data_IF_535989757439
#
_entry.id   IF_535989757439
#
_cell.length_a   1.000
_cell.length_b   1.000
_cell.length_c   1.000
_cell.angle_alpha   90.00
_cell.angle_beta   90.00
_cell.angle_gamma   90.00
#
_symmetry.space_group_name_H-M   'P 1'
#
loop_
_entity.id
_entity.type
_entity.pdbx_description
1 polymer ?
#
# COMPACT_ATOMS: atom_id res chain seq x y z
N UNK A 1 7.94 -26.14 89.79
CA UNK A 1 7.96 -27.57 88.75
C UNK A 1 8.96 -27.22 87.52
N UNK A 2 9.38 -27.72 86.93
CA UNK A 2 11.18 -27.57 86.71
C UNK A 2 10.97 -27.93 85.17
N UNK A 3 11.90 -27.73 84.51
CA UNK A 3 12.87 -28.26 83.41
C UNK A 3 12.62 -27.72 81.78
N UNK A 4 13.81 -27.85 80.59
CA UNK A 4 14.95 -27.45 80.85
C UNK A 4 15.33 -26.83 79.27
N UNK A 5 16.29 -26.28 79.05
CA UNK A 5 17.93 -26.38 78.03
C UNK A 5 17.83 -27.70 76.98
N UNK A 6 18.43 -27.88 76.17
CA UNK A 6 19.36 -27.10 75.29
C UNK A 6 18.90 -27.32 73.77
N UNK A 7 20.29 -27.42 72.61
CA UNK A 7 21.46 -26.98 72.53
C UNK A 7 22.19 -26.18 71.77
N UNK A 8 23.74 -25.64 71.41
CA UNK A 8 24.07 -24.85 70.42
C UNK A 8 24.90 -26.23 70.31
N UNK A 9 25.76 -26.22 68.68
CA UNK A 9 26.53 -26.28 67.91
C UNK A 9 26.95 -25.84 66.71
N UNK A 10 28.44 -24.88 66.38
CA UNK A 10 28.87 -24.57 65.68
C UNK A 10 29.56 -25.29 64.39
N UNK A 11 29.91 -25.18 62.94
CA UNK A 11 30.25 -25.59 62.66
C UNK A 11 30.69 -24.65 61.32
N UNK A 12 31.94 -24.47 61.01
CA UNK A 12 32.25 -23.71 59.36
C UNK A 12 32.72 -24.70 58.67
N UNK A 13 32.22 -24.47 57.68
CA UNK A 13 33.14 -25.31 56.33
C UNK A 13 33.12 -23.72 55.14
N UNK A 14 34.31 -22.80 54.98
CA UNK A 14 35.01 -23.41 53.96
C UNK A 14 34.51 -22.72 52.38
N UNK A 15 35.08 -21.70 52.29
CA UNK A 15 35.68 -21.20 51.15
C UNK A 15 36.37 -21.77 49.86
N UNK A 16 35.79 -22.14 49.86
CA UNK A 16 36.04 -23.38 47.99
C UNK A 16 35.86 -21.93 46.69
N UNK A 17 37.00 -21.32 46.36
CA UNK A 17 37.05 -20.51 44.98
C UNK A 17 37.26 -22.00 43.82
N UNK A 18 36.22 -22.01 43.25
CA UNK A 18 36.10 -22.80 41.63
C UNK A 18 36.45 -21.74 40.92
N UNK A 19 37.64 -21.36 40.28
CA UNK A 19 37.95 -20.91 39.12
C UNK A 19 37.47 -21.53 38.34
N UNK A 20 36.20 -21.38 37.76
CA UNK A 20 35.85 -21.83 36.34
C UNK A 20 35.81 -20.80 35.14
N UNK A 21 36.92 -21.21 34.16
CA UNK A 21 37.51 -20.22 33.50
C UNK A 21 36.19 -19.29 32.76
N UNK A 22 36.42 -18.04 32.69
CA UNK A 22 35.93 -17.08 31.60
C UNK A 22 36.28 -17.42 30.47
N UNK A 23 36.18 -18.35 29.17
CA UNK A 23 35.51 -18.23 28.51
C UNK A 23 35.22 -16.35 27.64
N UNK A 24 36.03 -15.34 28.37
CA UNK A 24 35.71 -14.07 27.68
C UNK A 24 35.39 -14.42 26.17
N UNK A 25 34.22 -14.96 25.56
CA UNK A 25 34.23 -14.73 23.67
C UNK A 25 33.17 -12.95 24.35
N UNK A 26 34.22 -11.82 23.98
CA UNK A 26 33.38 -10.91 23.96
C UNK A 26 32.38 -10.52 23.01
N UNK A 27 31.27 -10.92 22.81
CA UNK A 27 30.41 -10.86 21.91
C UNK A 27 30.84 -9.32 21.47
N UNK A 28 30.76 -9.48 20.07
CA UNK A 28 30.71 -8.13 19.80
C UNK A 28 30.07 -6.88 19.95
N UNK A 29 30.16 -5.79 20.70
CA UNK A 29 29.68 -5.02 21.20
C UNK A 29 27.92 -4.73 19.71
N UNK A 30 26.57 -4.93 20.31
CA UNK A 30 25.32 -4.31 19.83
C UNK A 30 25.72 -3.15 18.84
N UNK A 31 25.70 -3.06 17.66
CA UNK A 31 25.62 -1.96 16.46
C UNK A 31 24.38 -0.99 17.88
N UNK A 32 25.35 0.31 17.46
CA UNK A 32 25.08 1.33 18.39
C UNK A 32 23.40 1.38 17.59
N UNK A 33 22.18 1.52 18.42
CA UNK A 33 20.98 1.68 18.65
C UNK A 33 20.79 3.46 18.07
N UNK A 34 20.51 3.29 16.29
CA UNK A 34 20.60 4.38 15.85
C UNK A 34 19.07 4.77 15.54
N UNK A 35 17.93 3.99 16.13
CA UNK A 35 16.58 3.96 16.69
C UNK A 35 16.12 3.50 14.83
N UNK A 36 16.56 3.00 14.22
CA UNK A 36 16.59 1.91 13.22
C UNK A 36 16.15 0.82 12.77
N UNK A 37 16.01 0.26 12.16
CA UNK A 37 15.72 -1.34 12.57
C UNK A 37 17.14 -1.97 11.86
N UNK A 38 17.57 -3.42 12.97
CA UNK A 38 18.51 -3.97 13.07
C UNK A 38 17.98 -5.03 11.99
N UNK A 39 19.44 -5.56 11.10
CA UNK A 39 19.32 -6.81 10.38
C UNK A 39 18.42 -7.96 11.25
N UNK A 40 17.16 -8.56 10.58
CA UNK A 40 16.97 -9.77 11.09
C UNK A 40 17.84 -11.13 11.07
N UNK A 41 17.95 -11.95 12.05
CA UNK A 41 19.17 -12.64 12.11
C UNK A 41 18.90 -13.66 11.14
N UNK A 42 20.01 -14.37 10.79
CA UNK A 42 20.54 -15.30 9.23
C UNK A 42 19.70 -16.23 9.27
N UNK A 43 18.78 -16.23 7.82
CA UNK A 43 17.73 -17.14 7.65
C UNK A 43 15.92 -17.07 8.23
N UNK A 44 16.17 -16.05 9.03
CA UNK A 44 14.41 -15.40 9.44
C UNK A 44 14.09 -13.98 8.92
N UNK A 45 15.22 -13.69 7.27
CA UNK A 45 14.50 -12.74 6.82
C UNK A 45 15.39 -11.86 6.32
N UNK A 46 15.14 -10.76 5.74
CA UNK A 46 16.20 -9.65 4.75
C UNK A 46 15.95 -8.46 5.10
N UNK A 47 17.43 -7.56 4.99
CA UNK A 47 16.82 -6.22 5.38
C UNK A 47 17.27 -5.37 3.70
N UNK A 48 16.37 -4.28 3.87
CA UNK A 48 16.82 -3.43 2.54
C UNK A 48 16.42 -2.01 2.67
N UNK A 49 17.34 -1.58 2.71
CA UNK A 49 17.28 0.22 2.94
C UNK A 49 17.67 1.11 2.28
N UNK A 50 17.45 2.76 2.24
CA UNK A 50 17.52 3.75 1.10
C UNK A 50 17.98 4.68 2.00
N UNK A 51 18.96 5.41 1.81
CA UNK A 51 19.59 6.20 2.37
C UNK A 51 20.04 7.40 1.10
N UNK A 52 19.22 8.73 1.61
CA UNK A 52 19.32 10.01 0.57
C UNK A 52 19.21 11.35 1.37
N UNK A 53 19.59 12.36 0.65
CA UNK A 53 19.85 14.18 0.86
C UNK A 53 18.03 14.43 0.33
N UNK A 54 17.06 14.97 1.39
CA UNK A 54 15.97 15.69 1.08
C UNK A 54 16.25 17.08 1.18
N UNK A 55 16.37 18.08 0.02
CA UNK A 55 16.49 19.58 0.38
C UNK A 55 15.52 19.83 1.06
N UNK A 56 16.08 21.19 1.53
CA UNK A 56 15.12 22.60 2.15
C UNK A 56 13.54 22.81 1.54
N UNK A 57 12.36 22.72 2.19
CA UNK A 57 11.31 23.59 1.49
C UNK A 57 11.07 22.20 -0.13
N UNK A 58 11.33 20.89 0.11
CA UNK A 58 11.56 19.89 -0.84
C UNK A 58 10.30 18.77 -0.69
N UNK A 59 9.31 18.38 -1.98
CA UNK A 59 8.60 17.35 -1.77
C UNK A 59 9.43 16.38 -2.58
N UNK A 60 9.46 15.09 -2.18
CA UNK A 60 10.08 14.35 -3.35
C UNK A 60 9.93 12.53 -3.09
N UNK A 61 10.01 12.13 -3.91
CA UNK A 61 10.26 10.60 -3.93
C UNK A 61 11.56 10.19 -4.43
N UNK A 62 11.77 9.19 -3.43
CA UNK A 62 13.37 8.37 -4.04
C UNK A 62 13.56 7.23 -4.24
N UNK A 63 13.71 6.90 -5.11
CA UNK A 63 13.75 5.01 -5.44
C UNK A 63 15.40 4.39 -5.54
N UNK A 64 15.20 2.97 -5.12
CA UNK A 64 16.06 1.95 -5.81
C UNK A 64 15.65 1.28 -5.83
N UNK A 65 16.32 0.50 -6.93
CA UNK A 65 16.64 -0.76 -7.13
C UNK A 65 17.60 -1.65 -6.38
N UNK A 66 16.87 -3.10 -6.03
CA UNK A 66 17.83 -3.91 -4.42
C UNK A 66 17.26 -5.50 -5.62
N UNK A 67 18.09 -6.27 -5.45
CA UNK A 67 17.84 -7.70 -6.10
C UNK A 67 17.11 -8.77 -4.54
N UNK A 68 16.06 -9.41 -5.27
CA UNK A 68 15.68 -10.89 -3.55
C UNK A 68 16.61 -11.61 -3.92
N UNK A 69 16.59 -12.15 -2.58
CA UNK A 69 17.59 -13.75 -2.61
C UNK A 69 17.49 -14.93 -4.11
N UNK A 70 18.52 -15.22 -4.50
CA UNK A 70 18.28 -15.71 -5.81
C UNK A 70 17.23 -17.54 -5.47
N UNK A 71 16.86 -17.71 -4.47
CA UNK A 71 16.00 -18.64 -4.23
C UNK A 71 14.83 -17.93 -3.70
N UNK A 72 14.23 -16.88 -3.72
CA UNK A 72 13.44 -16.21 -3.62
C UNK A 72 13.12 -15.83 -1.85
N UNK A 73 11.40 -15.34 -1.56
CA UNK A 73 11.39 -15.25 -0.24
C UNK A 73 9.94 -15.38 0.19
N UNK A 74 9.36 -15.64 0.97
CA UNK A 74 8.10 -16.42 1.64
C UNK A 74 7.90 -15.16 2.85
N UNK A 75 6.94 -14.65 2.60
CA UNK A 75 7.31 -12.64 3.66
C UNK A 75 6.14 -13.64 3.87
N UNK A 76 6.50 -13.46 5.40
CA UNK A 76 4.83 -13.77 6.75
C UNK A 76 4.59 -12.40 7.27
N UNK A 77 5.77 -11.15 7.42
CA UNK A 77 5.42 -9.70 7.95
C UNK A 77 6.66 -8.92 7.50
N UNK A 78 6.17 -7.49 7.68
CA UNK A 78 7.43 -6.79 6.96
C UNK A 78 7.25 -6.22 8.49
N UNK A 79 8.36 -4.77 8.71
CA UNK A 79 9.13 -4.24 9.93
C UNK A 79 9.69 -2.88 9.17
N UNK A 80 8.79 -1.86 9.18
CA UNK A 80 9.86 -0.53 8.68
C UNK A 80 10.18 0.15 9.39
N UNK A 81 11.11 1.06 9.66
CA UNK A 81 11.99 2.37 9.93
C UNK A 81 12.25 3.41 9.39
N UNK A 82 11.43 4.56 9.50
CA UNK A 82 12.18 5.69 8.52
C UNK A 82 12.65 7.43 9.68
N UNK A 83 13.31 8.09 9.07
CA UNK A 83 14.04 9.05 10.00
C UNK A 83 12.91 9.80 9.52
N UNK A 84 12.49 11.40 10.05
CA UNK A 84 11.48 12.49 10.26
C UNK A 84 11.33 13.13 8.58
N UNK A 85 10.41 12.97 8.07
CA UNK A 85 9.66 13.63 7.05
C UNK A 85 9.46 13.03 6.02
N UNK A 86 9.24 11.41 6.03
CA UNK A 86 8.35 10.75 5.21
C UNK A 86 7.28 10.54 5.69
N UNK A 87 6.17 10.66 4.51
CA UNK A 87 5.19 10.31 4.55
C UNK A 87 4.69 8.74 4.49
N UNK A 88 5.71 7.86 3.56
CA UNK A 88 5.07 6.71 3.76
C UNK A 88 6.28 6.04 2.87
N UNK A 89 6.84 4.67 3.18
CA UNK A 89 7.43 3.82 2.27
C UNK A 89 7.28 3.04 1.43
N UNK A 90 7.27 2.17 0.38
CA UNK A 90 6.57 1.06 -0.07
C UNK A 90 7.58 0.15 -0.70
N UNK A 91 7.84 -0.71 -0.89
CA UNK A 91 8.60 -1.82 -1.26
C UNK A 91 7.56 -2.95 -2.44
N UNK A 92 7.76 -2.25 -3.64
CA UNK A 92 7.25 -3.53 -4.98
C UNK A 92 8.40 -4.29 -5.26
N UNK A 93 7.64 -5.51 -5.74
CA UNK A 93 8.80 -6.19 -6.66
C UNK A 93 7.87 -5.68 -8.19
N UNK A 94 9.17 -5.64 -9.08
CA UNK A 94 8.50 -5.53 -10.62
C UNK A 94 8.72 -6.79 -11.42
N UNK A 95 8.44 -6.34 -12.77
CA UNK A 95 8.87 -7.32 -13.71
C UNK A 95 9.85 -7.43 -14.33
N UNK A 96 10.93 -6.53 -14.00
CA UNK A 96 12.26 -7.23 -14.68
C UNK A 96 13.19 -8.31 -14.06
N UNK A 97 13.90 -8.90 -14.93
CA UNK A 97 14.90 -9.96 -14.63
C UNK A 97 16.46 -9.19 -13.78
N UNK A 98 16.53 -8.18 -14.46
CA UNK A 98 17.63 -7.55 -14.31
C UNK A 98 17.52 -6.15 -13.56
N UNK A 99 18.40 -5.07 -12.99
CA UNK A 99 17.59 -3.91 -12.62
C UNK A 99 18.05 -2.99 -13.78
N UNK A 100 17.09 -2.02 -14.60
CA UNK A 100 16.84 -1.65 -15.55
C UNK A 100 17.70 -0.33 -15.44
N UNK A 101 17.99 0.06 -16.67
CA UNK A 101 18.84 1.11 -16.66
C UNK A 101 18.02 2.49 -17.71
N UNK A 102 17.03 2.13 -17.91
CA UNK A 102 15.98 3.23 -18.47
C UNK A 102 14.61 2.59 -17.95
N UNK A 103 13.37 3.75 -18.57
CA UNK A 103 12.30 3.83 -18.16
C UNK A 103 12.03 3.29 -19.15
N UNK A 104 10.37 2.15 -19.21
CA UNK A 104 9.68 1.63 -20.01
C UNK A 104 10.05 2.19 -21.71
N UNK A 105 9.60 3.82 -21.43
CA UNK A 105 9.71 4.47 -22.75
C UNK A 105 11.26 4.51 -23.40
N UNK A 106 12.72 3.83 -22.95
CA UNK A 106 14.08 4.26 -23.52
C UNK A 106 14.54 5.31 -22.88
N UNK A 107 13.91 6.15 -21.91
CA UNK A 107 14.48 7.33 -21.20
C UNK A 107 15.28 7.02 -20.60
N UNK A 108 16.81 7.10 -20.35
CA UNK A 108 17.71 6.80 -19.49
C UNK A 108 18.21 7.27 -18.27
N UNK A 109 17.70 6.07 -17.15
CA UNK A 109 18.03 6.93 -15.95
C UNK A 109 19.13 5.79 -14.95
N UNK A 110 20.24 6.92 -14.54
CA UNK A 110 21.44 6.19 -13.64
C UNK A 110 20.30 5.32 -11.98
N UNK A 111 20.20 4.05 -12.19
CA UNK A 111 19.54 3.44 -11.52
C UNK A 111 20.80 2.57 -10.06
N UNK A 112 22.00 2.57 -10.97
CA UNK A 112 22.94 2.08 -9.59
C UNK A 112 22.74 2.56 -8.32
N UNK A 113 22.47 3.52 -7.83
CA UNK A 113 21.99 3.92 -7.07
C UNK A 113 20.73 4.31 -6.61
N UNK A 114 20.35 5.19 -5.99
CA UNK A 114 19.58 6.25 -5.70
C UNK A 114 18.85 7.15 -6.55
N UNK A 115 17.53 7.26 -6.97
CA UNK A 115 17.12 8.29 -8.14
C UNK A 115 16.12 8.29 -7.99
N UNK A 116 15.77 9.73 -8.74
CA UNK A 116 14.45 10.33 -8.66
C UNK A 116 13.12 9.64 -8.98
N UNK A 117 12.13 9.33 -8.60
CA UNK A 117 10.86 8.75 -9.59
C UNK A 117 9.84 9.95 -8.69
N UNK A 118 10.19 10.98 -8.32
CA UNK A 118 8.82 12.21 -7.90
C UNK A 118 7.59 12.58 -8.35
N UNK A 119 7.88 11.30 -9.89
CA UNK A 119 6.10 11.30 -10.83
C UNK A 119 5.44 10.31 -10.23
N UNK A 120 6.19 9.66 -9.28
CA UNK A 120 5.65 7.88 -8.56
C UNK A 120 6.48 6.85 -9.56
N UNK A 121 6.09 5.31 -8.56
CA UNK A 121 7.06 4.50 -8.98
C UNK A 121 6.37 3.99 -10.15
N UNK A 122 5.23 3.98 -10.55
CA UNK A 122 4.60 3.19 -11.44
C UNK A 122 4.87 4.53 -13.18
N UNK A 123 5.65 5.52 -12.58
CA UNK A 123 5.98 6.21 -14.01
C UNK A 123 6.78 5.89 -14.86
N UNK A 124 7.23 5.28 -15.49
CA UNK A 124 7.73 4.74 -16.64
C UNK A 124 8.37 3.53 -15.91
N UNK A 125 7.86 3.03 -15.12
CA UNK A 125 8.46 1.35 -14.31
C UNK A 125 7.34 0.88 -14.42
N UNK A 126 7.70 -0.62 -14.44
CA UNK A 126 7.35 -1.86 -14.18
C UNK A 126 7.05 -2.86 -12.94
N UNK A 127 6.57 -2.21 -11.92
CA UNK A 127 6.29 -2.55 -10.46
C UNK A 127 4.89 -3.90 -11.15
N UNK A 128 4.81 -4.89 -10.61
CA UNK A 128 4.18 -5.74 -10.55
C UNK A 128 3.41 -6.08 -8.98
N UNK A 129 4.31 -6.03 -8.01
CA UNK A 129 3.22 -5.98 -6.42
C UNK A 129 3.63 -5.39 -5.69
N UNK A 130 2.62 -4.65 -4.78
CA UNK A 130 3.45 -4.88 -3.16
C UNK A 130 3.81 -5.57 -2.20
N UNK A 131 4.80 -5.74 -1.96
CA UNK A 131 5.45 -6.95 -0.71
C UNK A 131 5.58 -6.36 0.28
N UNK A 132 6.12 -5.06 0.62
CA UNK A 132 5.67 -4.59 2.20
C UNK A 132 5.72 -2.97 1.95
N UNK A 133 5.77 -2.27 2.99
CA UNK A 133 5.59 -0.79 3.15
C UNK A 133 4.90 -0.36 4.59
N UNK A 134 5.19 0.65 5.14
CA UNK A 134 4.48 1.45 6.12
C UNK A 134 4.30 2.54 6.02
N UNK A 135 2.98 3.44 6.28
CA UNK A 135 2.81 4.62 6.32
C UNK A 135 2.84 5.52 7.61
N UNK A 136 3.49 4.67 8.93
CA UNK A 136 4.10 5.42 10.27
C UNK A 136 5.55 4.69 10.01
N UNK A 137 6.14 5.95 10.57
CA UNK A 137 7.21 5.83 11.12
C UNK A 137 8.28 4.34 12.13
N UNK A 138 7.69 4.83 12.76
CA UNK A 138 7.47 3.57 14.38
C UNK A 138 6.41 2.77 14.57
N UNK A 139 5.52 2.84 13.61
CA UNK A 139 3.77 1.78 13.98
C UNK A 139 3.61 0.46 13.28
N UNK A 140 2.72 0.25 13.37
CA UNK A 140 2.28 -1.01 12.60
C UNK A 140 2.86 -0.96 11.25
N UNK A 141 2.55 -2.02 10.17
CA UNK A 141 2.76 -2.25 8.95
C UNK A 141 1.55 -2.90 8.43
N UNK A 142 1.19 -2.53 7.29
CA UNK A 142 -0.11 -3.32 6.58
C UNK A 142 0.53 -5.20 6.63
N UNK A 143 1.36 -5.73 6.10
CA UNK A 143 1.46 -6.93 6.07
C UNK A 143 1.81 -7.49 7.48
N UNK A 144 0.55 -8.39 7.78
CA UNK A 144 0.66 -9.58 9.33
C UNK A 144 0.12 -10.54 8.80
N UNK A 145 0.82 -11.97 8.58
CA UNK A 145 -0.03 -13.48 8.06
C UNK A 145 0.26 -14.08 9.68
N UNK A 146 -1.05 -15.26 9.98
CA UNK A 146 -1.18 -15.57 10.82
C UNK A 146 0.27 -17.05 10.22
N UNK A 147 0.37 -17.54 10.90
CA UNK A 147 1.09 -18.75 10.92
C UNK A 147 0.98 -19.75 10.01
N UNK A 148 2.22 -20.20 8.81
CA UNK A 148 2.07 -20.88 8.17
C UNK A 148 1.37 -19.97 6.47
N UNK A 149 1.20 -18.72 6.95
CA UNK A 149 0.59 -17.73 5.64
C UNK A 149 1.95 -16.80 5.25
N UNK A 150 2.29 -16.90 3.94
CA UNK A 150 2.99 -15.70 3.66
C UNK A 150 3.05 -15.16 1.87
N UNK A 151 3.26 -14.16 1.73
CA UNK A 151 3.60 -13.77 0.35
C UNK A 151 4.69 -14.32 -0.40
N UNK A 152 4.50 -14.83 -1.46
CA UNK A 152 6.05 -15.18 -2.12
C UNK A 152 6.55 -13.64 -2.56
N UNK A 153 7.72 -13.30 -2.81
CA UNK A 153 8.44 -12.52 -3.90
C UNK A 153 9.44 -13.74 -4.59
N UNK A 154 9.38 -13.28 -5.95
CA UNK A 154 9.53 -14.28 -6.81
C UNK A 154 11.32 -14.14 -6.92
N UNK A 155 12.62 -15.75 -7.19
CA UNK A 155 13.49 -15.94 -7.03
C UNK A 155 14.37 -14.65 -8.11
N UNK A 156 15.05 -14.01 -7.10
CA UNK A 156 15.95 -13.10 -7.81
C UNK A 156 15.38 -12.09 -8.47
N UNK A 157 14.40 -11.80 -7.96
CA UNK A 157 13.14 -10.49 -8.06
C UNK A 157 13.82 -9.16 -8.43
N UNK A 158 13.63 -8.34 -9.20
CA UNK A 158 14.26 -7.06 -9.12
C UNK A 158 12.97 -6.23 -8.29
N UNK A 159 13.47 -5.63 -7.04
CA UNK A 159 12.31 -4.89 -6.17
C UNK A 159 12.88 -3.41 -6.42
N UNK A 160 12.00 -2.59 -6.18
CA UNK A 160 11.79 -1.38 -5.84
C UNK A 160 11.37 -0.66 -4.81
N UNK A 161 12.06 -0.03 -3.81
CA UNK A 161 12.35 0.79 -2.56
C UNK A 161 11.38 1.97 -3.13
N UNK A 162 10.51 2.35 -2.61
CA UNK A 162 9.87 3.77 -2.84
C UNK A 162 9.49 4.53 -1.92
N UNK A 163 10.46 5.55 -1.45
CA UNK A 163 10.61 6.60 -0.03
C UNK A 163 9.84 7.91 -0.35
N UNK A 164 8.79 8.22 -0.05
CA UNK A 164 8.36 9.71 0.34
C UNK A 164 8.61 10.40 1.03
N UNK A 165 9.11 11.62 0.71
CA UNK A 165 9.66 12.48 1.48
C UNK A 165 9.19 14.12 1.44
N UNK A 166 8.30 14.59 2.62
CA UNK A 166 8.38 15.72 2.53
C UNK A 166 8.80 16.70 3.45
N UNK A 167 9.78 17.42 3.09
CA UNK A 167 10.84 18.28 3.90
C UNK A 167 10.32 19.26 3.68
N UNK A 168 10.15 20.40 5.05
CA UNK A 168 9.06 21.40 5.30
C UNK A 168 10.01 22.25 6.00
N UNK A 169 11.71 22.33 6.39
CA UNK A 169 12.12 22.60 6.87
C UNK A 169 13.07 23.49 5.89
N UNK A 170 14.05 24.44 6.93
CA UNK A 170 14.19 25.49 6.09
C UNK A 170 16.16 24.73 5.72
N UNK A 171 16.47 23.66 6.27
CA UNK A 171 17.48 22.59 6.00
C UNK A 171 17.50 21.88 5.84
N UNK A 172 18.54 20.99 5.03
CA UNK A 172 18.27 19.76 4.17
C UNK A 172 18.36 18.67 5.03
N UNK A 173 17.65 17.23 5.12
CA UNK A 173 16.83 15.95 5.73
C UNK A 173 18.23 15.14 5.05
N UNK A 174 18.68 14.31 5.95
CA UNK A 174 19.61 13.31 5.61
C UNK A 174 18.53 12.11 6.24
N UNK A 175 17.68 11.40 5.11
CA UNK A 175 16.69 10.79 5.06
C UNK A 175 17.15 9.31 5.41
N UNK A 176 16.71 8.29 5.69
CA UNK A 176 17.02 6.93 6.25
C UNK A 176 15.42 6.06 6.27
N UNK A 177 15.66 5.11 5.38
CA UNK A 177 14.38 4.19 5.64
C UNK A 177 14.80 2.44 5.55
N UNK A 178 14.59 1.78 6.66
CA UNK A 178 15.00 0.31 6.46
C UNK A 178 13.65 -0.37 6.73
N UNK A 179 13.39 -1.23 5.44
CA UNK A 179 12.57 -2.56 5.85
C UNK A 179 13.15 -4.07 6.13
N UNK A 180 12.31 -4.58 6.77
CA UNK A 180 12.74 -5.64 7.21
C UNK A 180 11.64 -7.01 6.33
N UNK A 181 11.71 -7.35 5.53
CA UNK A 181 10.55 -8.86 5.38
C UNK A 181 11.27 -9.94 6.28
N UNK A 182 10.76 -10.41 6.86
CA UNK A 182 10.57 -11.46 8.26
C UNK A 182 10.02 -12.64 7.17
N UNK A 183 10.84 -14.09 7.24
CA UNK A 183 10.25 -15.38 5.91
C UNK A 183 9.41 -16.07 6.67
N UNK A 184 8.96 -17.11 6.45
CA UNK A 184 9.10 -18.57 6.08
C UNK A 184 9.96 -19.57 5.58
N UNK A 185 10.60 -20.70 6.05
CA UNK A 185 11.03 -21.38 4.83
C UNK A 185 9.79 -22.43 4.37
N UNK A 186 10.03 -22.32 2.72
CA UNK A 186 8.99 -22.93 1.85
C UNK A 186 8.30 -23.93 2.59
N UNK A 187 9.11 -24.85 3.21
CA UNK A 187 7.89 -26.46 3.87
C UNK A 187 7.45 -25.99 5.22
N UNK A 188 7.66 -24.76 5.71
CA UNK A 188 6.41 -24.30 6.60
C UNK A 188 5.19 -23.30 5.70
N UNK A 189 4.80 -23.07 4.90
CA UNK A 189 4.42 -22.36 3.95
C UNK A 189 2.92 -23.35 3.65
N UNK A 190 1.94 -23.13 4.09
CA UNK A 190 0.74 -23.66 3.97
C UNK A 190 -0.10 -22.67 3.20
N UNK A 191 -0.33 -21.75 2.90
CA UNK A 191 -1.42 -20.76 2.32
C UNK A 191 -0.30 -19.37 1.50
N UNK A 192 -0.35 -19.58 0.58
CA UNK A 192 -0.24 -17.74 -0.08
C UNK A 192 -0.76 -17.13 0.34
N UNK A 193 -0.30 -15.78 1.18
CA UNK A 193 -1.38 -14.63 0.87
C UNK A 193 -0.46 -13.16 0.08
N UNK A 194 -1.42 -12.13 -0.19
CA UNK A 194 -1.33 -11.17 -1.26
C UNK A 194 -1.56 -9.87 0.29
N UNK A 195 -1.19 -8.53 -0.95
CA UNK A 195 -1.66 -7.32 0.21
C UNK A 195 -2.88 -6.81 -1.09
N UNK A 196 -3.89 -6.61 -0.47
CA UNK A 196 -4.54 -5.39 -1.18
C UNK A 196 -4.44 -4.37 -0.86
N UNK A 197 -4.22 -3.69 -2.64
CA UNK A 197 -3.82 -2.15 -2.81
C UNK A 197 -4.59 -1.76 -3.80
N UNK A 198 -5.95 -1.47 -2.94
CA UNK A 198 -7.21 -0.67 -3.75
C UNK A 198 -7.24 0.51 -3.90
N UNK A 199 -7.01 1.09 -5.39
CA UNK A 199 -6.64 2.50 -5.28
C UNK A 199 -8.43 3.23 -6.35
N UNK A 200 -8.59 4.07 -5.53
CA UNK A 200 -9.70 4.70 -6.50
C UNK A 200 -8.92 6.02 -7.26
N UNK A 201 -9.13 5.51 -8.56
CA UNK A 201 -8.39 6.48 -10.16
C UNK A 201 -9.33 7.61 -10.09
N UNK A 202 -10.41 8.06 -9.15
CA UNK A 202 -11.54 8.61 -9.67
C UNK A 202 -11.64 10.10 -8.09
N UNK A 203 -10.92 11.23 -8.03
CA UNK A 203 -10.74 11.96 -6.99
C UNK A 203 -11.48 13.35 -7.79
N UNK A 204 -12.45 13.92 -7.43
CA UNK A 204 -12.40 15.67 -7.87
C UNK A 204 -13.15 16.14 -6.91
N UNK A 205 -11.93 16.96 -6.05
CA UNK A 205 -12.51 18.06 -4.89
C UNK A 205 -12.49 19.41 -5.80
N UNK A 206 -13.79 19.74 -5.67
CA UNK A 206 -13.86 21.53 -6.37
C UNK A 206 -13.12 22.68 -5.36
N UNK A 207 -12.60 23.37 -5.77
CA UNK A 207 -12.01 24.53 -5.35
C UNK A 207 -13.39 25.02 -4.27
N UNK A 208 -12.38 25.15 -2.50
CA UNK A 208 -13.63 25.79 -1.82
C UNK A 208 -14.60 24.99 -1.40
N UNK A 209 -14.72 23.74 -1.76
CA UNK A 209 -15.51 22.69 -1.79
C UNK A 209 -15.50 21.59 -0.60
N UNK A 210 -16.08 20.55 -1.28
CA UNK A 210 -16.28 19.17 -0.33
C UNK A 210 -16.47 17.91 -1.52
N UNK A 211 -15.88 16.96 -1.88
CA UNK A 211 -16.57 15.63 -2.31
C UNK A 211 -16.20 14.41 -1.70
N UNK A 212 -16.70 13.18 -2.09
CA UNK A 212 -16.45 11.87 -1.54
C UNK A 212 -15.90 11.17 -2.91
N UNK A 213 -14.90 10.18 -2.68
CA UNK A 213 -14.08 9.46 -3.67
C UNK A 213 -14.81 7.94 -2.89
N UNK A 214 -16.05 7.28 -3.85
CA UNK A 214 -16.14 6.28 -3.42
C UNK A 214 -16.09 4.80 -4.16
N UNK A 215 -15.80 3.98 -4.01
CA UNK A 215 -15.62 2.65 -5.06
C UNK A 215 -16.01 1.51 -3.82
N UNK A 216 -16.28 0.66 -5.29
CA UNK A 216 -16.65 -0.65 -4.80
C UNK A 216 -15.92 -1.97 -5.50
N UNK A 217 -15.05 -3.22 -4.23
CA UNK A 217 -14.79 -4.00 -5.55
C UNK A 217 -15.56 -5.89 -5.02
N UNK A 218 -15.89 -6.16 -5.77
CA UNK A 218 -16.20 -7.73 -5.70
C UNK A 218 -15.22 -8.99 -5.11
N UNK A 219 -15.26 -9.53 -4.14
CA UNK A 219 -14.80 -10.41 -3.56
C UNK A 219 -14.52 -11.97 -4.30
N UNK A 220 -13.98 -12.52 -5.49
CA UNK A 220 -14.09 -13.11 -6.32
C UNK A 220 -14.20 -14.52 -5.68
N UNK A 221 -13.73 -14.78 -4.59
CA UNK A 221 -13.06 -16.29 -4.10
C UNK A 221 -13.08 -16.54 -2.54
N UNK A 222 -13.53 -17.06 -1.38
CA UNK A 222 -13.32 -16.69 -0.03
C UNK A 222 -12.17 -16.30 0.13
N UNK A 223 -11.73 -15.45 0.83
CA UNK A 223 -10.11 -14.98 1.58
C UNK A 223 -10.78 -14.52 3.45
N UNK A 224 -9.99 -14.26 3.77
CA UNK A 224 -9.40 -13.79 4.95
C UNK A 224 -8.58 -12.37 5.15
N UNK A 225 -9.06 -11.57 5.63
CA UNK A 225 -8.38 -10.22 5.31
C UNK A 225 -7.09 -10.50 7.17
N UNK A 226 -6.44 -10.21 7.36
CA UNK A 226 -5.24 -10.49 8.83
C UNK A 226 -5.74 -8.76 9.14
N UNK A 227 -5.26 -7.44 8.14
CA UNK A 227 -5.15 -6.03 8.52
C UNK A 227 -5.63 -5.45 7.28
N UNK A 228 -5.69 -3.90 8.20
CA UNK A 228 -6.52 -3.16 7.17
C UNK A 228 -5.90 -1.97 7.74
N UNK A 229 -5.38 -0.74 6.31
CA UNK A 229 -5.56 0.64 6.27
C UNK A 229 -5.96 1.90 5.84
N UNK A 230 -6.56 2.93 5.66
CA UNK A 230 -6.26 3.49 4.90
C UNK A 230 -5.32 4.24 3.95
N UNK A 231 -5.32 5.28 2.74
CA UNK A 231 -4.47 6.21 2.79
C UNK A 231 -5.24 7.36 1.93
N UNK A 232 -4.90 8.42 2.62
CA UNK A 232 -5.51 9.72 2.14
C UNK A 232 -4.32 10.85 2.51
N UNK A 233 -4.43 12.11 1.70
CA UNK A 233 -3.75 13.06 1.39
C UNK A 233 -4.31 14.23 2.61
N UNK A 234 -3.61 15.09 2.57
CA UNK A 234 -3.88 16.08 3.97
C UNK A 234 -5.29 16.40 4.04
N UNK A 235 -6.59 16.40 2.59
CA UNK A 235 -7.39 16.93 2.75
C UNK A 235 -8.69 15.60 3.10
N UNK A 236 -7.84 14.82 3.08
CA UNK A 236 -8.73 13.44 4.14
C UNK A 236 -9.16 13.89 5.49
N UNK A 237 -10.77 13.80 5.05
CA UNK A 237 -11.43 14.13 6.55
C UNK A 237 -12.28 13.39 7.49
N UNK A 238 -12.28 12.02 6.36
CA UNK A 238 -12.67 10.73 7.12
C UNK A 238 -12.78 9.51 5.85
N UNK A 239 -12.68 8.46 6.35
CA UNK A 239 -12.54 7.13 5.61
C UNK A 239 -13.69 6.17 6.17
N UNK A 240 -13.94 5.60 5.79
CA UNK A 240 -14.60 4.37 6.18
C UNK A 240 -14.73 3.31 4.87
N UNK A 241 -14.46 1.52 5.40
CA UNK A 241 -14.49 0.82 4.53
C UNK A 241 -15.62 -0.34 5.20
N UNK A 242 -16.46 -1.36 4.57
CA UNK A 242 -17.80 -1.83 5.04
C UNK A 242 -17.77 -3.04 3.77
N UNK A 243 -18.57 -4.10 4.26
CA UNK A 243 -19.13 -5.10 3.41
C UNK A 243 -20.54 -4.36 3.00
N UNK A 244 -20.88 -4.48 1.17
CA UNK A 244 -22.23 -3.92 0.92
C UNK A 244 -23.45 -4.75 1.99
N UNK A 245 -24.26 -4.02 2.50
CA UNK A 245 -25.34 -4.41 3.45
C UNK A 245 -25.24 -5.10 4.82
N UNK A 246 -23.71 -5.00 5.59
CA UNK A 246 -23.51 -5.24 6.64
C UNK A 246 -24.05 -4.10 7.65
N UNK A 247 -24.08 -3.92 8.61
CA UNK A 247 -24.97 -2.95 9.83
C UNK A 247 -23.36 -1.95 10.25
N UNK A 248 -22.78 -2.57 10.14
CA UNK A 248 -21.09 -1.51 10.67
C UNK A 248 -20.16 -1.64 9.62
N UNK A 249 -19.41 -0.98 9.87
CA UNK A 249 -18.10 -0.88 8.93
C UNK A 249 -16.77 -1.64 9.82
N UNK A 250 -16.08 -1.95 9.07
CA UNK A 250 -14.94 -3.20 9.56
C UNK A 250 -14.01 -1.57 9.32
N UNK A 251 -13.78 -1.05 8.97
CA UNK A 251 -12.84 -0.54 9.34
C UNK A 251 -12.99 1.50 8.96
N UNK A 252 -12.91 2.59 10.19
CA UNK A 252 -13.30 3.66 10.42
C UNK A 252 -11.89 4.76 10.67
N UNK A 253 -11.43 5.69 10.29
CA UNK A 253 -10.40 6.66 10.15
C UNK A 253 -10.72 7.58 9.73
N UNK A 254 -10.15 9.19 10.37
CA UNK A 254 -10.02 10.32 9.74
C UNK A 254 -9.10 11.10 9.81
N UNK A 255 -7.51 10.41 10.00
CA UNK A 255 -6.16 10.85 9.51
C UNK A 255 -5.55 10.44 8.52
N UNK A 256 -5.15 11.24 8.16
CA UNK A 256 -4.19 11.21 6.66
C UNK A 256 -2.89 10.86 6.82
N UNK A 257 -2.52 11.45 8.56
CA UNK A 257 -1.33 10.95 8.94
C UNK A 257 -1.57 10.57 10.12
N UNK A 258 -0.27 9.30 10.57
CA UNK A 258 -0.35 8.81 11.75
C UNK A 258 -1.69 7.52 11.47
N UNK A 259 -2.12 6.90 10.20
CA UNK A 259 -2.62 6.35 10.18
C UNK A 259 -2.91 4.76 10.60
N UNK A 260 -3.81 4.58 11.47
CA UNK A 260 -4.22 3.38 12.48
C UNK A 260 -4.26 1.97 11.42
N UNK A 261 -3.31 0.96 12.08
CA UNK A 261 -3.78 0.02 11.13
C UNK A 261 -4.36 -0.98 12.28
N UNK A 262 -5.31 -1.35 11.48
CA UNK A 262 -6.68 -2.30 12.29
C UNK A 262 -5.88 -3.90 11.87
N UNK A 263 -5.75 -4.89 13.04
CA UNK A 263 -5.40 -6.16 13.13
C UNK A 263 -6.65 -6.97 13.26
N UNK A 264 -6.49 -8.11 12.85
CA UNK A 264 -7.76 -9.07 12.82
C UNK A 264 -7.14 -10.35 12.91
N UNK A 265 -7.05 -10.57 14.82
CA UNK A 265 -6.51 -11.66 15.36
C UNK A 265 -7.09 -12.91 14.65
N UNK A 266 -8.28 -13.15 14.90
CA UNK A 266 -9.06 -14.32 14.38
C UNK A 266 -9.26 -14.21 13.18
N UNK A 267 -8.52 -13.20 11.93
CA UNK A 267 -9.20 -12.90 10.46
C UNK A 267 -10.17 -12.53 10.45
N UNK A 268 -10.61 -11.30 9.56
CA UNK A 268 -11.96 -11.11 9.09
C UNK A 268 -12.61 -11.89 7.25
N UNK A 269 -13.37 -12.72 7.87
CA UNK A 269 -13.81 -13.84 6.88
C UNK A 269 -14.28 -12.49 5.57
N UNK A 270 -14.01 -12.84 4.48
CA UNK A 270 -15.25 -12.66 3.05
C UNK A 270 -15.51 -13.34 2.24
N UNK A 271 -16.25 -14.09 2.31
CA UNK A 271 -17.05 -14.67 1.01
C UNK A 271 -16.77 -14.30 -0.13
N UNK A 272 -17.05 -15.12 -1.08
CA UNK A 272 -17.08 -15.36 -2.40
C UNK A 272 -18.54 -14.49 -3.09
N UNK A 273 -18.14 -13.50 -3.93
CA UNK A 273 -19.40 -12.31 -3.82
C UNK A 273 -20.18 -11.41 -3.27
N UNK A 274 -19.08 -11.10 -2.01
CA UNK A 274 -19.02 -10.06 -1.25
C UNK A 274 -18.75 -8.98 -1.92
N UNK A 275 -19.53 -7.63 -1.31
CA UNK A 275 -18.50 -6.34 -2.51
C UNK A 275 -18.16 -5.71 -1.18
N UNK A 276 -17.05 -5.57 -1.25
CA UNK A 276 -16.19 -4.44 -0.15
C UNK A 276 -16.38 -2.85 -1.02
N UNK A 277 -17.35 -2.27 -0.01
CA UNK A 277 -17.07 -0.24 -0.42
C UNK A 277 -16.21 0.51 0.75
N UNK A 278 -15.33 1.01 0.12
CA UNK A 278 -14.80 2.49 0.61
C UNK A 278 -14.93 3.55 0.17
N UNK A 279 -14.77 4.57 1.04
CA UNK A 279 -15.29 5.92 0.71
C UNK A 279 -14.13 6.82 1.74
N UNK A 280 -13.32 7.79 0.68
CA UNK A 280 -12.85 8.84 1.49
C UNK A 280 -13.32 10.56 0.90
N UNK A 281 -13.54 10.84 2.31
CA UNK A 281 -14.17 12.35 2.48
C UNK A 281 -13.05 13.47 2.55
N UNK A 282 -13.35 14.37 1.21
CA UNK A 282 -12.46 15.43 1.21
C UNK A 282 -12.77 17.05 1.52
N UNK A 283 -11.54 17.59 2.09
CA UNK A 283 -12.01 19.33 2.24
C UNK A 283 -11.04 19.77 1.44
N UNK A 284 -11.64 21.02 0.33
CA UNK A 284 -10.79 21.46 -0.07
C UNK A 284 -10.73 23.16 0.17
N UNK A 285 -9.80 23.74 0.90
CA UNK A 285 -9.64 24.93 1.37
C UNK A 285 -8.89 25.97 0.09
N UNK A 286 -8.72 25.48 -1.36
CA UNK A 286 -7.95 26.06 -2.50
C UNK A 286 -8.58 26.58 -3.40
N UNK A 287 -8.22 27.70 -4.12
CA UNK A 287 -8.99 28.25 -4.79
C UNK A 287 -8.84 28.00 -6.17
N UNK A 288 -8.72 26.05 -6.59
CA UNK A 288 -8.52 25.29 -7.48
C UNK A 288 -9.03 24.08 -7.14
N UNK A 289 -9.31 23.56 -8.36
CA UNK A 289 -10.03 21.51 -8.14
C UNK A 289 -8.66 20.89 -7.26
N UNK A 290 -8.71 20.05 -7.03
CA UNK A 290 -7.59 18.93 -6.76
C UNK A 290 -8.41 17.53 -6.87
N UNK A 291 -7.33 16.90 -8.22
CA UNK A 291 -7.55 15.55 -8.21
C UNK A 291 -6.91 14.46 -8.14
N UNK A 292 -6.96 13.05 -8.30
CA UNK A 292 -6.01 11.82 -7.35
C UNK A 292 -4.39 12.33 -8.07
N UNK A 293 -3.35 12.04 -7.58
CA UNK A 293 -2.44 12.21 -7.80
C UNK A 293 -0.78 11.71 -6.76
N UNK A 294 0.10 12.09 -6.81
CA UNK A 294 1.06 11.03 -6.50
C UNK A 294 1.47 12.05 -5.39
N UNK A 295 1.43 13.33 -5.14
CA UNK A 295 1.84 14.76 -4.49
C UNK A 295 1.19 14.74 -3.06
N UNK A 296 1.57 15.63 -2.26
CA UNK A 296 1.12 16.19 -1.54
C UNK A 296 0.00 17.67 -1.92
N UNK A 297 0.52 17.98 -3.01
CA UNK A 297 -0.78 18.83 -3.65
C UNK A 297 -2.07 18.13 -4.27
N UNK A 298 -1.87 17.24 -4.34
CA UNK A 298 -2.96 15.69 -5.35
C UNK A 298 -3.60 15.43 -4.14
N UNK A 299 -4.73 13.99 -4.21
CA UNK A 299 -5.08 13.58 -3.49
C UNK A 299 -5.33 11.97 -3.79
N UNK A 300 -5.18 11.07 -2.61
CA UNK A 300 -5.23 9.55 -2.87
C UNK A 300 -6.47 9.39 -2.18
N UNK A 301 -6.96 7.63 -2.81
CA UNK A 301 -7.65 7.00 -1.71
C UNK A 301 -7.77 5.66 -1.97
N UNK A 302 -7.64 4.97 -1.27
CA UNK A 302 -6.76 3.55 -1.25
C UNK A 302 -7.62 3.09 -0.08
N UNK A 303 -7.38 1.62 0.12
CA UNK A 303 -7.74 0.62 0.57
C UNK A 303 -6.77 -0.39 0.83
N UNK A 304 -6.14 -0.78 1.81
CA UNK A 304 -4.39 -1.31 1.77
C UNK A 304 -4.63 -2.34 2.92
N UNK A 305 -4.39 -3.44 2.88
CA UNK A 305 -4.11 -4.61 3.91
C UNK A 305 -4.15 -6.11 3.59
N UNK A 306 -3.71 -6.80 4.32
CA UNK A 306 -2.90 -8.16 3.77
C UNK A 306 -4.05 -9.12 3.86
N UNK A 307 -4.10 -10.20 2.91
CA UNK A 307 -4.93 -10.87 2.84
C UNK A 307 -4.94 -12.63 2.40
N UNK A 308 -5.60 -13.78 2.51
CA UNK A 308 -5.22 -15.19 2.12
C UNK A 308 -6.53 -16.18 2.00
N UNK A 309 -6.53 -16.79 1.08
CA UNK A 309 -5.62 -17.10 0.43
C UNK A 309 -5.11 -16.05 -0.72
N UNK A 310 -4.31 -15.70 -1.02
CA UNK A 310 -3.77 -14.97 -2.39
C UNK A 310 -5.07 -15.20 -3.45
N UNK A 311 -5.24 -14.19 -4.42
CA UNK A 311 -6.00 -14.28 -5.47
C UNK A 311 -5.72 -13.92 -6.92
N UNK A 312 -5.84 -14.23 -8.04
CA UNK A 312 -5.35 -13.56 -9.38
C UNK A 312 -6.40 -11.92 -9.44
N UNK A 313 -5.78 -10.98 -9.81
CA UNK A 313 -6.19 -9.69 -9.95
C UNK A 313 -6.71 -9.25 -8.95
N UNK A 314 -7.23 -9.50 -7.32
CA UNK A 314 -7.75 -9.46 -6.04
C UNK A 314 -6.81 -7.91 -5.82
N UNK A 315 -5.64 -7.83 -5.37
CA UNK A 315 -4.38 -7.23 -5.05
C UNK A 315 -4.80 -5.64 -5.50
N UNK A 316 -5.11 -5.44 -6.64
CA UNK A 316 -5.33 -4.47 -7.41
C UNK A 316 -6.97 -4.00 -7.63
N UNK A 317 -7.77 -4.81 -7.45
CA UNK A 317 -9.44 -4.65 -7.74
C UNK A 317 -9.17 -4.46 -9.45
N UNK A 318 -8.51 -5.90 -10.12
CA UNK A 318 -8.60 -5.60 -11.28
C UNK A 318 -9.77 -5.94 -12.30
N UNK A 319 -9.72 -5.64 -13.73
CA UNK A 319 -10.99 -5.72 -14.53
C UNK A 319 -10.56 -7.26 -15.11
N UNK A 320 -9.15 -7.59 -15.73
CA UNK A 320 -8.40 -8.48 -15.79
C UNK A 320 -7.13 -9.37 -14.85
N UNK A 321 -7.61 -10.65 -14.66
CA UNK A 321 -6.66 -11.22 -13.04
C UNK A 321 -5.26 -11.79 -13.45
N UNK A 322 -5.51 -11.50 -15.09
CA UNK A 322 -3.50 -12.04 -16.18
C UNK A 322 -2.91 -10.95 -16.21
N UNK A 323 -3.75 -9.44 -16.17
CA UNK A 323 -3.18 -8.17 -16.51
C UNK A 323 -3.92 -7.58 -15.44
N UNK A 324 -3.26 -8.03 -14.27
CA UNK A 324 -3.65 -6.96 -12.73
C UNK A 324 -3.40 -5.82 -12.27
N UNK A 325 -2.01 -4.97 -13.28
CA UNK A 325 -1.34 -3.82 -12.71
C UNK A 325 -2.23 -3.29 -14.31
N UNK A 326 -2.16 -3.83 -15.43
CA UNK A 326 -2.56 -2.99 -16.49
C UNK A 326 -4.48 -2.47 -16.41
N UNK A 327 -5.03 -3.15 -15.84
CA UNK A 327 -6.45 -3.13 -15.40
C UNK A 327 -6.87 -2.74 -13.87
N UNK A 328 -5.77 -2.10 -13.23
CA UNK A 328 -5.68 -2.36 -11.61
C UNK A 328 -6.88 -0.81 -11.68
N UNK A 329 -7.89 -1.48 -10.19
CA UNK A 329 -8.56 -0.70 -9.82
C UNK A 329 -9.86 -0.56 -11.28
N UNK A 330 -9.68 -0.84 -12.47
CA UNK A 330 -10.96 -1.11 -13.33
C UNK A 330 -11.93 -2.30 -13.20
N UNK A 331 -12.03 -3.02 -12.47
CA UNK A 331 -12.59 -4.09 -11.68
C UNK A 331 -14.08 -3.29 -10.67
N UNK A 332 -13.62 -1.83 -10.17
CA UNK A 332 -14.40 -1.58 -9.63
C UNK A 332 -15.32 -0.82 -9.89
N UNK A 333 -16.85 -1.08 -9.10
CA UNK A 333 -17.50 -0.04 -9.16
C UNK A 333 -17.49 1.45 -8.45
N UNK A 334 -17.34 2.61 -9.63
CA UNK A 334 -16.98 3.72 -8.43
C UNK A 334 -18.67 4.65 -8.61
N UNK A 335 -18.39 4.85 -7.66
CA UNK A 335 -19.80 5.77 -7.40
C UNK A 335 -19.38 7.01 -7.04
N UNK A 336 -20.51 8.00 -8.08
CA UNK A 336 -20.19 9.45 -7.98
C UNK A 336 -20.61 10.30 -6.48
N UNK A 337 -20.77 11.54 -6.48
CA UNK A 337 -20.78 11.86 -5.16
C UNK A 337 -22.33 13.61 -5.80
N UNK A 338 -22.55 12.96 -6.78
CA UNK A 338 -23.23 13.96 -7.61
C UNK A 338 -24.76 13.71 -7.84
N UNK A 339 -25.17 14.43 -8.93
CA UNK A 339 -26.97 13.91 -9.34
C UNK A 339 -26.60 14.11 -10.80
N UNK A 340 -25.72 13.71 -11.46
CA UNK A 340 -25.76 14.01 -13.12
C UNK A 340 -25.95 12.37 -13.28
N UNK A 341 -26.74 12.62 -14.35
CA UNK A 341 -27.87 10.80 -15.11
C UNK A 341 -26.47 10.35 -15.86
N UNK A 342 -26.49 9.14 -16.61
CA UNK A 342 -25.83 8.46 -16.98
C UNK A 342 -25.08 9.54 -18.25
N UNK A 343 -26.57 9.44 -19.02
CA UNK A 343 -26.27 10.24 -20.29
C UNK A 343 -25.77 11.32 -19.95
N UNK A 344 -26.04 12.06 -18.91
CA UNK A 344 -24.49 13.34 -18.78
C UNK A 344 -23.32 12.87 -18.26
N UNK A 345 -23.42 12.15 -17.80
CA UNK A 345 -22.21 11.80 -17.98
C UNK A 345 -21.27 11.42 -18.48
N UNK A 346 -21.84 10.24 -19.57
CA UNK A 346 -21.33 10.19 -20.97
C UNK A 346 -20.94 11.72 -22.10
N UNK A 347 -21.68 12.22 -21.85
CA UNK A 347 -22.03 13.69 -22.38
C UNK A 347 -20.77 14.52 -22.18
N UNK A 348 -20.60 14.64 -21.16
CA UNK A 348 -18.84 15.26 -20.11
C UNK A 348 -18.11 14.60 -20.62
N UNK A 349 -17.72 13.03 -20.78
CA UNK A 349 -16.68 12.52 -21.22
C UNK A 349 -16.01 12.68 -22.37
N UNK A 350 -17.66 12.54 -23.22
CA UNK A 350 -17.37 13.09 -24.59
C UNK A 350 -17.00 14.59 -24.82
N UNK A 351 -16.97 15.76 -24.16
CA UNK A 351 -16.69 16.94 -24.10
C UNK A 351 -15.26 17.21 -23.74
N UNK A 352 -14.68 16.18 -22.78
CA UNK A 352 -13.27 16.21 -22.85
C UNK A 352 -12.56 15.40 -23.48
N UNK A 353 -12.53 14.63 -24.32
CA UNK A 353 -12.06 13.89 -25.09
C UNK A 353 -10.81 13.61 -25.83
N UNK A 354 -10.82 15.43 -26.35
CA UNK A 354 -9.69 16.07 -27.30
C UNK A 354 -8.63 16.88 -26.38
N UNK A 355 -9.05 16.77 -25.13
CA UNK A 355 -8.21 17.79 -24.15
C UNK A 355 -6.92 17.29 -23.50
N UNK A 356 -6.06 17.68 -23.42
CA UNK A 356 -4.22 17.44 -22.99
C UNK A 356 -4.94 17.14 -20.93
N UNK A 357 -5.63 17.62 -20.36
CA UNK A 357 -6.06 17.15 -19.40
C UNK A 357 -7.16 16.48 -19.35
N UNK A 358 -7.20 15.00 -20.15
CA UNK A 358 -8.39 14.06 -20.43
C UNK A 358 -9.06 13.53 -19.14
N UNK A 359 -7.44 13.40 -18.35
CA UNK A 359 -7.82 12.18 -17.15
C UNK A 359 -8.05 13.03 -15.98
N UNK A 360 -8.03 14.43 -15.99
CA UNK A 360 -8.69 15.32 -14.79
C UNK A 360 -10.04 15.46 -15.15
N UNK A 361 -10.40 15.11 -16.85
CA UNK A 361 -11.59 15.81 -16.76
C UNK A 361 -12.60 14.89 -16.80
N UNK A 362 -11.93 13.52 -16.83
CA UNK A 362 -12.85 12.20 -16.74
C UNK A 362 -13.11 12.19 -15.32
N UNK A 363 -12.52 12.02 -14.44
CA UNK A 363 -12.46 12.48 -12.70
C UNK A 363 -14.01 13.14 -12.22
N UNK A 364 -13.64 14.53 -12.98
CA UNK A 364 -14.89 15.52 -12.14
C UNK A 364 -16.14 14.34 -13.19
N UNK A 365 -16.06 14.16 -13.95
CA UNK A 365 -17.32 13.34 -15.27
C UNK A 365 -17.99 12.38 -14.02
N UNK A 366 -17.36 11.34 -13.69
CA UNK A 366 -17.65 10.15 -12.96
C UNK A 366 -17.80 10.85 -11.50
N UNK A 367 -16.71 11.60 -10.66
CA UNK A 367 -17.12 11.93 -9.28
C UNK A 367 -18.78 12.55 -9.21
N UNK A 368 -19.09 13.52 -10.43
CA UNK A 368 -20.49 14.03 -10.86
C UNK A 368 -21.48 13.41 -10.96
N UNK A 369 -21.73 11.83 -11.18
CA UNK A 369 -22.60 10.83 -11.48
C UNK A 369 -23.45 10.84 -10.40
N UNK A 370 -24.73 10.51 -10.64
CA UNK A 370 -25.30 10.22 -9.78
C UNK A 370 -25.02 8.63 -9.16
N UNK A 371 -25.07 8.66 -7.91
CA UNK A 371 -24.64 7.20 -7.15
C UNK A 371 -25.50 5.85 -7.64
N UNK A 372 -26.99 6.22 -8.15
CA UNK A 372 -28.08 5.59 -8.96
C UNK A 372 -27.58 5.01 -9.96
N UNK A 373 -27.12 5.45 -10.98
CA UNK A 373 -26.41 5.30 -12.35
C UNK A 373 -24.81 4.37 -11.82
N UNK A 374 -24.37 4.35 -10.95
CA UNK A 374 -23.34 3.82 -10.54
C UNK A 374 -22.65 2.48 -11.49
N UNK A 375 -23.53 1.32 -11.40
CA UNK A 375 -23.10 0.49 -12.36
C UNK A 375 -22.86 0.51 -13.40
N UNK A 376 -23.65 1.42 -14.10
CA UNK A 376 -23.90 1.47 -15.88
C UNK A 376 -22.71 2.66 -16.46
N UNK A 377 -22.73 3.34 -15.65
CA UNK A 377 -21.63 4.60 -15.96
C UNK A 377 -20.61 3.59 -15.73
N UNK A 378 -20.11 2.88 -14.38
CA UNK A 378 -18.90 2.42 -14.27
C UNK A 378 -18.70 1.25 -15.59
N UNK A 379 -19.64 0.47 -15.70
CA UNK A 379 -19.54 -0.46 -17.08
C UNK A 379 -19.00 0.30 -18.11
N UNK A 380 -19.31 1.45 -18.27
CA UNK A 380 -19.48 2.52 -20.13
C UNK A 380 -17.73 2.92 -19.78
N UNK A 381 -17.23 3.35 -18.81
CA UNK A 381 -16.15 4.22 -18.81
C UNK A 381 -14.79 3.33 -18.41
N UNK A 382 -15.05 2.10 -17.86
CA UNK A 382 -14.23 1.30 -18.02
C UNK A 382 -13.94 0.32 -19.40
N UNK A 383 -14.93 0.00 -20.17
CA UNK A 383 -14.81 -0.10 -21.51
C UNK A 383 -14.06 1.16 -22.23
N UNK A 384 -14.78 2.40 -22.19
CA UNK A 384 -14.14 3.29 -22.73
C UNK A 384 -12.29 3.11 -22.17
N UNK A 385 -11.76 3.17 -21.02
CA UNK A 385 -10.43 3.35 -20.92
C UNK A 385 -9.79 2.12 -21.25
N UNK A 386 -10.40 0.65 -21.49
CA UNK A 386 -9.73 -0.29 -21.78
C UNK A 386 -9.36 -0.47 -23.53
N UNK A 387 -11.19 0.01 -23.80
CA UNK A 387 -10.76 0.24 -25.64
C UNK A 387 -9.90 1.31 -25.62
N UNK A 388 -9.05 2.32 -25.27
CA UNK A 388 -8.59 3.23 -25.25
C UNK A 388 -6.92 2.45 -25.00
N UNK A 389 -7.04 2.29 -24.05
CA UNK A 389 -5.39 1.34 -23.64
C UNK A 389 -4.80 0.49 -24.97
N UNK A 390 -6.15 -0.64 -24.95
CA UNK A 390 -5.84 -1.62 -26.35
C UNK A 390 -5.62 -0.95 -27.55
N UNK A 391 -5.90 0.52 -28.37
CA UNK A 391 -5.87 0.99 -29.16
C UNK A 391 -6.73 0.64 -29.94
N UNK A 392 -8.32 0.12 -29.16
CA UNK A 392 -9.27 0.51 -30.23
C UNK A 392 -10.13 1.37 -30.46
N UNK A 393 -10.89 1.65 -31.36
CA UNK A 393 -12.20 3.01 -31.47
C UNK A 393 -13.06 2.82 -30.28
N UNK A 394 -13.12 3.80 -29.15
CA UNK A 394 -13.66 3.51 -28.01
C UNK A 394 -15.31 3.22 -28.05
N UNK A 395 -16.30 4.32 -29.06
CA UNK A 395 -17.37 3.98 -29.39
C UNK A 395 -17.86 3.03 -29.78
N UNK A 396 -17.00 2.27 -31.21
CA UNK A 396 -17.50 1.01 -31.76
C UNK A 396 -17.09 -0.01 -30.16
N UNK A 397 -16.01 -0.10 -29.56
CA UNK A 397 -15.97 -1.58 -28.83
C UNK A 397 -17.13 -1.44 -27.85
N UNK A 398 -17.15 -0.28 -27.32
CA UNK A 398 -18.24 0.15 -25.66
C UNK A 398 -19.52 0.46 -26.34
N UNK A 399 -20.10 0.00 -27.36
CA UNK A 399 -21.76 0.47 -27.51
C UNK A 399 -22.96 -0.06 -27.18
N UNK A 400 -22.33 -1.26 -26.62
CA UNK A 400 -23.31 -2.19 -25.58
C UNK A 400 -23.39 -1.31 -24.22
N UNK A 401 -22.50 -1.07 -23.56
CA UNK A 401 -22.15 -0.23 -22.18
C UNK A 401 -22.88 1.12 -22.07
N UNK A 402 -22.39 1.58 -23.73
CA UNK A 402 -23.10 2.82 -24.30
C UNK A 402 -24.18 3.02 -23.66
N UNK A 403 -24.93 1.95 -24.75
CA UNK A 403 -26.13 2.12 -25.04
C UNK A 403 -26.97 1.57 -23.57
N UNK A 404 -26.34 0.80 -22.58
CA UNK A 404 -27.00 0.34 -21.16
C UNK A 404 -26.65 1.90 -20.16
N UNK A 405 -25.94 2.86 -20.51
CA UNK A 405 -26.07 4.14 -19.95
C UNK A 405 -26.76 4.98 -20.48
N UNK A 406 -26.99 5.11 -21.32
CA UNK A 406 -27.96 6.40 -22.05
C UNK A 406 -29.22 5.78 -21.70
N UNK A 407 -29.68 4.65 -21.23
CA UNK A 407 -30.91 4.43 -20.69
C UNK A 407 -31.35 4.83 -19.30
N UNK A 408 -30.46 5.23 -18.67
CA UNK A 408 -30.46 5.77 -17.64
C UNK A 408 -29.99 7.61 -17.35
#
# INVERSE_FOLDING_TARGET
>A
MPTAKPLLLISTLALTAFAGCSDDTTLPPDPPDDGLLAAPPTGQGVQYALDTTIDAGSEVERCRFVQAPADGLWVKRDEVRYTEGSHHFLLYETAYDDIPESKNDGTPVDTSGVFDCSDGPTNGWSVTRLVGGSQNANGDSALSFPDGVALRVRPGAVLMLNAHYINTRPEPLDAEVRINLWTLPEEDVVTEGDILFWYNIFIDVPAMGASQAKMRCTIPSDITVTSMQSHMHARGVGYVAQEVGADMPFYLNDRWEDVPVSRFDQGFPLKAGAEVEYACNYENGEPRDVHQGPRSTDEMCMLIGSYYPAVPGLSFCAADPEAPLATQGLGARWIGDGEATCAETLACVQAGAESDDFFDHLQGCVVKSDPAVSREMSDAVRCLLLALGSGQEPVEACGSEIGSCLAL
#
